data_IF_062101587523
#
_entry.id   IF_062101587523
#
_cell.length_a   1.000
_cell.length_b   1.000
_cell.length_c   1.000
_cell.angle_alpha   90.00
_cell.angle_beta   90.00
_cell.angle_gamma   90.00
#
_symmetry.space_group_name_H-M   'P 1'
#
loop_
_entity.id
_entity.type
_entity.pdbx_description
1 polymer ?
#
# COMPACT_ATOMS: atom_id res chain seq x y z
N UNK A 1 16.50 -24.82 -46.73
CA UNK A 1 15.66 -23.60 -47.15
C UNK A 1 14.39 -23.85 -46.56
N UNK A 2 14.53 -23.21 -45.47
CA UNK A 2 13.31 -23.34 -44.12
C UNK A 2 12.39 -21.58 -44.83
N UNK A 3 11.58 -22.27 -45.65
CA UNK A 3 10.38 -21.46 -45.95
C UNK A 3 9.11 -21.96 -44.82
N UNK A 4 8.69 -21.57 -44.20
CA UNK A 4 7.16 -21.74 -42.87
C UNK A 4 7.67 -21.76 -41.73
N UNK A 5 8.17 -20.14 -41.47
CA UNK A 5 7.65 -19.69 -40.18
C UNK A 5 6.82 -18.99 -40.44
N UNK A 6 5.78 -19.52 -40.37
CA UNK A 6 3.71 -18.73 -40.91
C UNK A 6 4.02 -17.54 -39.52
N UNK A 7 3.58 -16.21 -40.23
CA UNK A 7 2.93 -15.60 -39.28
C UNK A 7 1.89 -16.01 -38.35
N UNK A 8 0.47 -17.29 -38.63
CA UNK A 8 -0.36 -17.84 -37.97
C UNK A 8 0.43 -18.40 -36.62
N UNK A 9 1.43 -19.48 -37.40
CA UNK A 9 1.89 -19.71 -36.38
C UNK A 9 2.70 -19.28 -34.96
N UNK A 10 3.08 -17.98 -35.53
CA UNK A 10 3.80 -17.26 -34.87
C UNK A 10 2.96 -16.67 -33.65
N UNK A 11 1.74 -15.80 -34.21
CA UNK A 11 0.76 -15.60 -33.29
C UNK A 11 -0.08 -16.25 -32.42
N UNK A 12 0.00 -17.71 -32.73
CA UNK A 12 -1.00 -19.02 -32.09
C UNK A 12 -0.07 -18.94 -31.09
N UNK A 13 1.43 -19.27 -31.52
CA UNK A 13 2.66 -19.37 -30.39
C UNK A 13 2.75 -18.48 -29.10
N UNK A 14 2.78 -16.91 -29.28
CA UNK A 14 2.08 -16.36 -28.90
C UNK A 14 1.12 -15.74 -27.92
N UNK A 15 -0.27 -15.90 -28.29
CA UNK A 15 -0.68 -16.15 -27.80
C UNK A 15 -1.27 -17.58 -26.37
N UNK A 16 -0.81 -18.62 -26.98
CA UNK A 16 -0.53 -19.83 -26.23
C UNK A 16 0.15 -19.65 -25.17
N UNK A 17 1.33 -18.87 -25.28
CA UNK A 17 2.34 -18.48 -24.59
C UNK A 17 1.88 -17.25 -23.04
N UNK A 18 0.84 -16.40 -23.63
CA UNK A 18 0.38 -15.41 -22.53
C UNK A 18 -0.28 -16.15 -21.67
N UNK A 19 -1.52 -17.12 -22.65
CA UNK A 19 -2.71 -17.99 -21.98
C UNK A 19 -1.69 -18.98 -20.82
N UNK A 20 -0.49 -19.73 -21.04
CA UNK A 20 0.09 -19.84 -19.50
C UNK A 20 0.54 -19.10 -18.82
N UNK A 21 1.03 -17.87 -18.63
CA UNK A 21 1.66 -16.82 -18.24
C UNK A 21 0.85 -16.51 -17.66
N UNK A 22 -0.52 -15.82 -17.64
CA UNK A 22 -1.56 -16.04 -16.70
C UNK A 22 -2.32 -17.33 -15.90
N UNK A 23 -2.33 -18.27 -16.37
CA UNK A 23 -2.66 -19.47 -15.50
C UNK A 23 -2.16 -20.07 -14.76
N UNK A 24 0.14 -19.92 -14.83
CA UNK A 24 0.97 -19.84 -13.93
C UNK A 24 0.50 -18.37 -12.84
N UNK A 25 0.49 -17.14 -13.48
CA UNK A 25 -0.08 -15.92 -12.50
C UNK A 25 -1.50 -16.19 -11.31
N UNK A 26 -2.56 -17.03 -12.22
CA UNK A 26 -3.35 -17.44 -11.27
C UNK A 26 -3.25 -18.66 -10.16
N UNK A 27 -2.41 -19.78 -10.78
CA UNK A 27 -1.46 -20.80 -9.34
C UNK A 27 -0.97 -20.36 -8.46
N UNK A 28 0.04 -19.31 -8.77
CA UNK A 28 0.99 -18.65 -7.61
C UNK A 28 -0.36 -17.49 -6.88
N UNK A 29 -1.44 -17.13 -7.50
CA UNK A 29 -2.45 -16.31 -6.51
C UNK A 29 -3.05 -17.17 -5.42
N UNK A 30 -3.47 -18.12 -6.05
CA UNK A 30 -4.21 -19.46 -5.16
C UNK A 30 -3.58 -19.80 -4.15
N UNK A 31 -2.10 -20.30 -4.18
CA UNK A 31 -0.94 -20.63 -3.42
C UNK A 31 -0.91 -19.58 -2.22
N UNK A 32 -0.62 -18.53 -2.35
CA UNK A 32 -0.36 -17.09 -1.91
C UNK A 32 -1.71 -17.35 -1.04
N UNK A 33 -3.05 -17.37 -1.42
CA UNK A 33 -3.92 -16.97 -0.20
C UNK A 33 -4.08 -18.62 0.03
N UNK A 34 -4.17 -19.47 0.30
CA UNK A 34 -3.92 -20.64 1.10
C UNK A 34 -3.01 -20.77 2.12
N UNK A 35 -1.13 -19.72 1.76
CA UNK A 35 -0.25 -19.71 2.58
C UNK A 35 -1.17 -18.33 3.74
N UNK A 36 -1.85 -17.72 3.32
CA UNK A 36 -2.68 -16.49 3.89
C UNK A 36 -3.18 -16.82 5.23
N UNK A 37 -4.21 -17.94 5.14
CA UNK A 37 -4.97 -18.43 5.67
C UNK A 37 -4.33 -19.09 6.63
N UNK A 38 -3.20 -19.66 6.64
CA UNK A 38 -2.08 -20.52 7.56
C UNK A 38 -1.31 -18.99 8.51
N UNK A 39 -1.05 -18.55 8.15
CA UNK A 39 -0.16 -17.12 8.47
C UNK A 39 -0.94 -15.85 9.31
N UNK A 40 -2.47 -16.20 9.18
CA UNK A 40 -3.32 -15.15 9.69
C UNK A 40 -3.07 -13.84 9.20
N UNK A 41 -2.20 -13.33 7.70
CA UNK A 41 -1.74 -12.20 7.70
C UNK A 41 -2.71 -11.93 6.39
N UNK A 42 -3.05 -10.66 5.95
CA UNK A 42 -3.71 -10.11 4.52
C UNK A 42 -3.08 -10.41 3.74
N UNK A 43 -4.17 -11.26 3.06
CA UNK A 43 -3.55 -11.73 1.61
C UNK A 43 -3.97 -10.92 0.58
N UNK A 44 -4.59 -9.91 0.86
CA UNK A 44 -5.79 -8.56 -0.02
C UNK A 44 -4.47 -7.27 -0.04
N UNK A 45 -4.81 -6.77 -1.53
CA UNK A 45 -4.22 -5.40 -1.14
C UNK A 45 -5.39 -4.50 -0.06
N UNK A 46 -4.30 -3.72 0.34
CA UNK A 46 -4.95 -2.24 1.40
C UNK A 46 -5.60 -1.71 0.19
N UNK A 47 -7.03 -1.54 1.06
CA UNK A 47 -7.64 -0.62 0.42
C UNK A 47 -7.38 0.84 0.58
N UNK A 48 -7.42 1.77 -0.20
CA UNK A 48 -6.63 3.10 -0.04
C UNK A 48 -8.07 3.60 0.80
N UNK A 49 -9.59 3.28 0.52
CA UNK A 49 -10.27 4.50 0.63
C UNK A 49 -10.62 4.25 2.75
N UNK A 50 -9.86 2.64 3.25
CA UNK A 50 -9.90 2.35 4.75
C UNK A 50 -8.52 3.44 5.51
N UNK A 51 -7.29 3.34 4.23
CA UNK A 51 -6.06 4.35 4.66
C UNK A 51 -6.50 5.56 5.07
N UNK A 52 -7.60 6.22 4.12
CA UNK A 52 -7.95 7.95 4.23
C UNK A 52 -8.89 8.10 4.95
N UNK A 53 -9.86 6.83 5.00
CA UNK A 53 -10.91 7.24 6.42
C UNK A 53 -10.02 7.75 7.50
N UNK A 54 -9.56 6.46 8.25
CA UNK A 54 -8.69 5.94 9.07
C UNK A 54 -7.70 7.16 9.53
N UNK A 55 -6.76 8.02 8.83
CA UNK A 55 -5.80 8.43 9.13
C UNK A 55 -6.41 9.92 8.31
N UNK A 56 -7.24 10.49 8.17
CA UNK A 56 -7.78 11.65 7.49
C UNK A 56 -6.81 11.72 6.47
N UNK A 57 -6.00 11.42 5.35
CA UNK A 57 -5.24 11.75 4.75
C UNK A 57 -6.33 12.53 3.48
N UNK A 58 -5.14 13.65 2.72
CA UNK A 58 -5.60 15.07 2.25
C UNK A 58 -4.62 15.06 0.97
N UNK A 59 -5.21 15.01 -0.09
CA UNK A 59 -4.60 15.20 -1.21
C UNK A 59 -3.69 16.61 -1.18
N UNK A 60 -2.29 16.49 -1.58
CA UNK A 60 -1.42 17.81 -0.73
C UNK A 60 -1.17 18.08 -2.50
N UNK A 61 -0.62 17.32 -2.91
CA UNK A 61 0.47 17.85 -4.48
C UNK A 61 0.81 16.58 -5.73
N UNK A 62 0.78 16.94 -6.72
CA UNK A 62 0.96 15.79 -7.79
C UNK A 62 2.56 16.21 -8.16
N UNK A 63 3.16 14.53 -8.03
CA UNK A 63 4.85 15.06 -8.05
C UNK A 63 5.50 14.35 -9.62
N UNK A 64 4.37 14.15 -10.25
CA UNK A 64 3.98 13.99 -11.80
C UNK A 64 5.21 12.30 -11.98
N UNK A 65 5.87 12.48 -13.36
CA UNK A 65 5.88 11.14 -13.64
C UNK A 65 7.24 10.57 -12.06
N UNK A 66 7.53 9.56 -12.16
CA UNK A 66 8.62 9.18 -10.65
C UNK A 66 8.86 7.54 -11.19
N UNK A 67 9.91 7.09 -10.89
CA UNK A 67 10.15 5.98 -10.83
C UNK A 67 10.32 5.36 -10.05
N UNK A 68 9.18 4.23 -9.31
CA UNK A 68 8.98 3.81 -8.29
C UNK A 68 9.31 2.34 -8.31
N UNK A 69 9.73 1.86 -6.79
CA UNK A 69 9.83 0.88 -6.48
C UNK A 69 8.76 -0.08 -6.22
N UNK A 70 8.44 -1.54 -6.87
CA UNK A 70 7.06 -1.90 -7.47
C UNK A 70 7.12 -2.34 -5.73
N UNK A 71 7.56 -3.07 -5.16
CA UNK A 71 7.36 -3.43 -3.46
C UNK A 71 6.98 -2.67 -2.56
N UNK A 72 6.91 -1.25 -2.82
CA UNK A 72 6.24 0.01 -2.01
C UNK A 72 4.45 0.13 -2.52
N UNK A 73 4.32 -0.83 -3.20
CA UNK A 73 2.49 -0.53 -4.04
C UNK A 73 2.32 -1.58 -2.94
N UNK A 74 1.48 -1.24 -1.84
CA UNK A 74 1.14 -1.91 -1.18
C UNK A 74 -0.76 -2.41 -1.28
N UNK A 75 -1.14 -1.33 -2.18
CA UNK A 75 -3.12 -1.03 -1.96
C UNK A 75 -3.35 -0.41 -2.96
N UNK A 76 -4.54 -0.10 -3.37
CA UNK A 76 -5.11 0.34 -4.20
C UNK A 76 -6.65 1.15 -4.20
N UNK A 77 -7.05 2.06 -5.13
CA UNK A 77 -8.37 2.60 -4.70
C UNK A 77 -9.18 1.67 -5.95
N UNK A 78 -9.77 1.13 -5.16
CA UNK A 78 -11.26 0.51 -5.93
C UNK A 78 -10.03 -1.16 -6.27
N UNK A 79 -10.72 -2.36 -6.77
CA UNK A 79 -10.18 -3.99 -6.96
C UNK A 79 -9.59 -4.67 -6.83
N UNK A 80 -9.47 -4.23 -4.50
CA UNK A 80 -8.19 -4.53 -4.04
C UNK A 80 -8.68 -5.98 -4.20
N UNK A 81 -9.79 -6.65 -3.93
CA UNK A 81 -10.50 -8.11 -3.59
C UNK A 81 -10.33 -8.56 -5.05
N UNK A 82 -9.88 -7.86 -6.46
CA UNK A 82 -9.65 -8.51 -7.51
C UNK A 82 -8.24 -9.37 -7.77
N UNK A 83 -7.27 -9.18 -6.87
CA UNK A 83 -6.08 -9.22 -6.86
C UNK A 83 -5.37 -9.91 -5.64
N UNK A 84 -3.87 -10.24 -5.27
CA UNK A 84 -3.43 -10.68 -3.99
C UNK A 84 -2.77 -9.12 -3.68
N UNK A 85 -2.19 -9.50 -2.54
CA UNK A 85 -1.04 -8.29 -2.00
C UNK A 85 0.15 -8.03 -2.85
N UNK A 86 0.13 -9.18 -3.46
CA UNK A 86 1.56 -9.46 -4.47
C UNK A 86 1.08 -8.95 -6.00
N UNK A 87 -0.22 -8.27 -5.79
CA UNK A 87 -0.72 -7.80 -7.36
C UNK A 87 -1.39 -9.82 -8.20
N UNK A 88 -1.42 -10.74 -7.72
CA UNK A 88 -1.23 -11.71 -8.49
C UNK A 88 -2.89 -11.72 -9.08
N UNK A 89 -3.69 -11.97 -10.08
CA UNK A 89 -4.76 -11.63 -10.19
C UNK A 89 -5.59 -13.25 -9.96
N UNK A 90 -7.15 -12.74 -9.58
CA UNK A 90 -7.75 -13.43 -8.86
C UNK A 90 -8.88 -13.97 -9.14
N UNK A 91 -9.07 -13.05 -10.70
CA UNK A 91 -10.48 -13.20 -11.06
C UNK A 91 -10.30 -13.76 -12.59
N UNK A 92 -11.30 -14.40 -13.36
CA UNK A 92 -10.61 -14.73 -14.50
C UNK A 92 -11.04 -13.75 -15.30
N UNK A 93 -12.01 -12.78 -15.41
CA UNK A 93 -12.66 -12.18 -16.28
C UNK A 93 -11.38 -10.89 -16.56
N UNK A 94 -10.31 -11.03 -15.56
CA UNK A 94 -8.88 -10.13 -16.00
C UNK A 94 -8.08 -10.24 -16.93
N UNK A 95 -7.98 -11.90 -17.56
CA UNK A 95 -7.23 -12.21 -18.20
C UNK A 95 -6.80 -12.00 -19.35
N UNK A 96 -7.96 -11.36 -20.20
CA UNK A 96 -7.92 -10.95 -21.91
C UNK A 96 -7.00 -9.51 -21.69
N UNK A 97 -7.57 -8.39 -20.52
CA UNK A 97 -6.94 -7.47 -20.84
C UNK A 97 -5.36 -7.91 -20.05
N UNK A 98 -4.90 -8.69 -19.13
CA UNK A 98 -3.66 -9.19 -18.47
C UNK A 98 -2.79 -9.73 -19.83
N UNK A 99 -3.41 -10.54 -20.64
CA UNK A 99 -2.55 -11.01 -21.49
C UNK A 99 -2.42 -9.92 -22.47
N UNK A 100 -2.93 -8.86 -22.77
CA UNK A 100 -2.73 -7.85 -23.99
C UNK A 100 -1.42 -7.20 -23.15
N UNK A 101 -1.14 -6.90 -21.80
CA UNK A 101 -0.55 -6.09 -21.18
C UNK A 101 0.72 -7.01 -20.92
N UNK A 102 0.35 -8.20 -20.84
CA UNK A 102 1.50 -8.82 -21.14
C UNK A 102 2.33 -8.94 -22.09
N UNK A 103 1.50 -9.35 -23.32
CA UNK A 103 2.20 -9.01 -24.65
C UNK A 103 3.09 -7.90 -25.04
N UNK A 104 1.93 -6.71 -24.71
CA UNK A 104 2.97 -5.41 -24.67
C UNK A 104 4.35 -5.49 -24.16
N UNK A 105 4.28 -5.75 -23.18
CA UNK A 105 5.05 -5.91 -22.25
C UNK A 105 6.48 -6.61 -22.82
N UNK A 106 6.38 -8.04 -23.27
CA UNK A 106 7.11 -9.05 -23.76
C UNK A 106 7.67 -8.01 -25.41
N UNK A 107 6.75 -7.51 -26.12
CA UNK A 107 6.93 -7.11 -27.11
C UNK A 107 7.78 -5.75 -26.94
N UNK A 108 8.23 -5.06 -25.92
CA UNK A 108 8.82 -3.97 -25.70
C UNK A 108 8.14 -2.90 -25.71
N UNK A 109 6.77 -2.57 -26.35
CA UNK A 109 6.26 -1.88 -26.17
C UNK A 109 6.02 -0.85 -25.08
N UNK A 110 6.40 0.28 -25.29
CA UNK A 110 5.89 1.61 -24.59
C UNK A 110 4.62 1.29 -23.75
N UNK A 111 4.30 1.18 -22.80
CA UNK A 111 3.25 1.19 -21.61
C UNK A 111 3.33 2.74 -20.95
N UNK A 112 2.09 3.24 -21.09
CA UNK A 112 1.35 4.30 -20.24
C UNK A 112 2.01 3.91 -18.78
N UNK A 113 2.48 4.98 -18.03
CA UNK A 113 2.73 5.03 -16.50
C UNK A 113 1.68 4.41 -15.62
N UNK A 114 1.98 3.89 -14.71
CA UNK A 114 0.62 3.66 -13.70
C UNK A 114 0.50 4.97 -13.28
N UNK A 115 -0.95 5.04 -12.52
CA UNK A 115 -1.28 6.16 -12.09
C UNK A 115 -1.38 5.78 -10.39
N UNK A 116 -0.39 6.35 -9.42
CA UNK A 116 -0.18 5.68 -7.84
C UNK A 116 -0.75 7.28 -6.68
N UNK A 117 -1.22 6.74 -5.66
CA UNK A 117 -1.62 7.64 -4.36
C UNK A 117 -0.33 7.39 -3.27
N UNK A 118 0.15 8.40 -2.83
CA UNK A 118 1.20 8.02 -2.14
C UNK A 118 0.65 8.42 -0.63
N UNK A 119 1.23 7.74 0.30
CA UNK A 119 0.94 8.24 1.51
C UNK A 119 2.18 7.60 2.43
N UNK A 120 2.96 8.06 2.74
CA UNK A 120 3.71 8.24 3.53
C UNK A 120 4.85 7.46 2.02
N UNK A 121 5.81 6.35 2.75
CA UNK A 121 6.42 5.50 1.54
C UNK A 121 5.49 4.32 0.75
N UNK A 122 4.23 4.48 1.42
CA UNK A 122 3.33 3.48 0.55
C UNK A 122 2.38 4.05 -0.56
N UNK A 123 2.26 3.06 -1.65
CA UNK A 123 1.91 3.13 -2.78
C UNK A 123 0.60 2.64 -3.00
N UNK A 124 -0.30 3.29 -3.49
CA UNK A 124 -1.80 2.44 -3.69
C UNK A 124 -1.99 2.91 -5.38
N UNK A 125 -2.42 1.59 -5.92
CA UNK A 125 -2.75 1.97 -7.21
C UNK A 125 -3.76 2.32 -7.81
N UNK A 126 -4.20 3.70 -8.41
CA UNK A 126 -5.08 4.22 -8.93
C UNK A 126 -5.92 4.10 -9.89
N UNK A 127 -4.88 3.66 -11.01
CA UNK A 127 -4.94 2.84 -12.61
C UNK A 127 -3.72 2.13 -12.58
N UNK A 128 -3.98 1.37 -13.72
CA UNK A 128 -3.02 0.40 -14.12
C UNK A 128 -2.55 -0.88 -13.24
N UNK A 129 -3.92 -1.43 -12.91
CA UNK A 129 -3.39 -2.77 -12.11
C UNK A 129 -2.81 -3.86 -12.74
N UNK A 130 -3.70 -4.07 -14.22
CA UNK A 130 -2.53 -4.95 -14.99
C UNK A 130 -1.37 -4.88 -15.23
N UNK A 131 -0.99 -3.74 -15.20
CA UNK A 131 0.52 -3.26 -15.32
C UNK A 131 1.53 -3.40 -14.25
N UNK A 132 0.72 -3.22 -13.40
CA UNK A 132 1.53 -3.88 -12.10
C UNK A 132 1.53 -5.66 -12.25
N UNK A 133 0.62 -6.14 -11.86
CA UNK A 133 0.46 -7.40 -11.65
C UNK A 133 1.45 -8.21 -13.34
N UNK A 134 1.38 -7.57 -14.22
CA UNK A 134 2.56 -8.14 -14.82
C UNK A 134 3.80 -7.73 -14.53
N UNK A 135 4.01 -6.29 -14.26
CA UNK A 135 5.60 -5.86 -13.81
C UNK A 135 6.23 -7.25 -12.58
N UNK A 136 5.01 -6.86 -11.56
CA UNK A 136 5.57 -8.11 -10.45
C UNK A 136 5.39 -9.51 -10.98
N UNK A 137 4.67 -10.14 -12.27
CA UNK A 137 4.95 -11.50 -12.37
C UNK A 137 6.10 -11.62 -13.46
N UNK A 138 6.66 -10.57 -14.15
CA UNK A 138 8.03 -10.85 -14.78
C UNK A 138 9.44 -10.23 -13.82
N UNK A 139 9.07 -9.95 -12.62
CA UNK A 139 9.98 -9.62 -11.63
C UNK A 139 10.59 -8.23 -11.91
N UNK A 140 9.76 -7.73 -12.92
CA UNK A 140 10.51 -6.14 -12.57
C UNK A 140 10.50 -5.40 -11.59
N UNK A 141 11.61 -4.82 -10.87
CA UNK A 141 11.90 -3.71 -9.59
C UNK A 141 10.97 -2.59 -9.41
N UNK A 142 11.17 -1.74 -10.62
CA UNK A 142 10.88 -0.49 -10.66
C UNK A 142 9.58 -0.16 -11.86
N UNK A 143 8.55 0.53 -11.47
CA UNK A 143 7.57 0.99 -12.95
C UNK A 143 7.64 2.38 -12.63
N UNK A 144 7.57 2.99 -13.61
CA UNK A 144 7.39 4.35 -14.22
C UNK A 144 5.49 4.59 -13.40
N UNK A 145 5.60 5.69 -13.18
CA UNK A 145 4.24 5.88 -12.19
C UNK A 145 3.69 7.58 -12.27
N UNK A 146 2.93 7.95 -12.49
CA UNK A 146 2.17 9.39 -12.24
C UNK A 146 1.68 9.77 -10.63
N UNK A 147 2.57 9.96 -9.99
CA UNK A 147 2.25 9.93 -8.25
C UNK A 147 1.41 11.25 -8.22
N UNK A 148 0.20 11.12 -7.10
CA UNK A 148 -0.09 11.93 -6.61
C UNK A 148 -0.42 12.26 -4.72
N UNK A 149 0.72 12.82 -4.47
CA UNK A 149 0.74 12.81 -2.32
C UNK A 149 -0.01 13.10 -1.97
N UNK A 150 -0.48 11.86 -0.74
CA UNK A 150 -1.62 12.38 0.28
C UNK A 150 -0.33 12.95 1.74
N UNK A 151 -0.84 13.84 2.54
CA UNK A 151 0.14 14.41 3.48
C UNK A 151 -0.08 13.25 4.66
N UNK A 152 0.49 12.34 5.24
CA UNK A 152 0.02 11.72 6.79
C UNK A 152 0.93 12.27 7.65
N UNK A 153 0.91 11.79 8.78
CA UNK A 153 1.33 12.39 10.19
C UNK A 153 2.19 11.16 10.86
N UNK A 154 1.93 9.76 10.18
CA UNK A 154 2.18 8.97 10.94
C UNK A 154 2.92 7.58 9.62
N UNK A 155 3.61 6.94 10.05
CA UNK A 155 4.65 6.19 9.29
C UNK A 155 3.60 5.12 8.30
N UNK A 156 3.17 5.04 7.01
CA UNK A 156 3.00 3.97 6.37
C UNK A 156 4.19 3.39 5.39
N UNK A 157 4.21 2.17 5.14
CA UNK A 157 5.33 1.74 4.56
C UNK A 157 5.18 -0.02 3.56
N UNK A 158 5.99 -0.37 3.05
CA UNK A 158 5.88 -1.55 2.07
C UNK A 158 5.18 -2.72 3.12
N UNK A 159 5.22 -2.65 4.42
CA UNK A 159 4.81 -3.93 5.48
C UNK A 159 3.38 -3.53 5.88
N UNK A 160 2.84 -2.59 5.88
CA UNK A 160 1.57 -1.90 6.44
C UNK A 160 0.62 -2.98 5.82
N UNK A 161 -0.50 -3.66 6.52
CA UNK A 161 -1.26 -4.03 6.49
C UNK A 161 -2.93 -3.76 7.27
N UNK A 162 -3.76 -4.42 7.43
CA UNK A 162 -4.73 -4.16 8.61
C UNK A 162 -4.79 -4.09 9.52
N UNK A 163 -3.84 -4.44 10.04
CA UNK A 163 -3.34 -4.61 11.74
C UNK A 163 -2.38 -3.66 11.90
N UNK A 164 -1.26 -2.95 11.38
CA UNK A 164 -0.39 -2.30 11.10
C UNK A 164 -1.54 -0.96 10.84
N UNK A 165 -2.38 -0.83 9.81
CA UNK A 165 -3.20 0.02 9.87
C UNK A 165 -3.75 0.66 10.93
N UNK A 166 -4.41 -0.03 11.78
CA UNK A 166 -5.21 0.11 12.92
C UNK A 166 -4.29 0.87 13.96
N UNK A 167 -3.05 0.40 13.98
CA UNK A 167 -2.52 0.75 14.92
C UNK A 167 -2.37 2.04 14.89
N UNK A 168 -1.34 2.52 13.64
CA UNK A 168 -1.25 4.12 13.04
C UNK A 168 -2.64 4.61 13.01
N UNK A 169 -4.01 4.20 12.73
CA UNK A 169 -5.02 4.75 13.15
C UNK A 169 -5.08 5.53 14.62
N UNK A 170 -4.62 4.62 15.41
CA UNK A 170 -4.56 4.94 16.87
C UNK A 170 -3.77 6.12 17.05
N UNK A 171 -2.43 5.70 16.57
CA UNK A 171 -1.49 6.76 16.65
C UNK A 171 -1.42 8.07 16.14
N UNK A 172 -2.46 8.28 15.16
CA UNK A 172 -2.87 9.41 14.17
C UNK A 172 -3.78 10.42 15.46
N UNK A 173 -4.62 9.41 16.01
CA UNK A 173 -5.52 10.62 17.22
C UNK A 173 -4.70 10.62 18.00
N UNK A 174 -4.01 9.88 18.31
CA UNK A 174 -3.01 10.68 19.78
C UNK A 174 -2.27 11.54 19.46
N UNK A 175 -1.50 11.69 17.97
CA UNK A 175 -0.59 12.41 17.90
C UNK A 175 -1.36 13.80 17.65
N UNK A 176 -2.49 13.91 17.21
CA UNK A 176 -4.14 15.28 16.96
C UNK A 176 -4.29 15.60 18.20
N UNK A 177 -4.75 14.80 19.31
CA UNK A 177 -4.83 14.96 20.75
C UNK A 177 -3.91 15.63 21.35
N UNK A 178 -2.74 14.83 21.37
CA UNK A 178 -1.62 15.65 22.21
C UNK A 178 -0.69 16.42 21.64
N UNK A 179 -0.94 16.87 20.41
CA UNK A 179 -0.19 17.96 19.64
C UNK A 179 0.98 17.51 19.50
N UNK A 180 1.78 16.32 19.92
CA UNK A 180 3.23 15.87 20.35
C UNK A 180 3.78 16.12 19.01
N UNK A 181 3.29 16.18 17.44
CA UNK A 181 3.34 15.79 16.23
C UNK A 181 4.05 17.51 16.05
N UNK A 182 3.20 18.38 16.28
CA UNK A 182 3.75 19.99 16.10
C UNK A 182 4.77 19.60 17.10
N UNK A 183 5.02 19.31 18.21
CA UNK A 183 6.04 20.32 19.09
C UNK A 183 6.66 19.54 19.43
N UNK A 184 7.34 18.38 18.98
CA UNK A 184 8.41 17.26 18.64
C UNK A 184 8.19 16.33 17.62
N UNK A 185 9.22 17.29 16.22
CA UNK A 185 8.84 16.44 15.16
C UNK A 185 9.68 15.29 15.08
N UNK A 186 8.90 14.34 15.42
CA UNK A 186 9.49 12.89 15.41
C UNK A 186 9.83 12.91 16.65
N UNK A 187 8.96 11.88 17.12
CA UNK A 187 9.31 11.75 19.13
C UNK A 187 9.70 10.68 18.93
N UNK A 188 9.90 9.63 18.16
CA UNK A 188 10.63 8.49 18.61
C UNK A 188 9.39 7.58 18.74
N UNK A 189 8.68 7.75 19.42
CA UNK A 189 7.30 6.92 19.60
C UNK A 189 6.72 6.36 19.04
N UNK A 190 6.82 5.22 18.18
CA UNK A 190 6.21 3.89 17.41
C UNK A 190 6.21 2.68 18.33
N UNK A 191 4.80 2.76 18.83
CA UNK A 191 4.12 1.87 19.61
C UNK A 191 4.18 0.32 18.82
N UNK A 192 4.32 -0.84 18.70
CA UNK A 192 3.65 -1.89 18.08
C UNK A 192 2.77 -3.05 18.17
N UNK A 193 2.22 -2.65 19.29
CA UNK A 193 0.88 -3.04 20.57
C UNK A 193 -0.49 -2.14 19.73
N UNK A 194 -1.19 -3.04 19.29
CA UNK A 194 -2.69 -2.20 19.27
C UNK A 194 -3.20 -2.73 20.69
N UNK A 195 -3.31 -0.78 20.79
CA UNK A 195 -4.21 -0.09 22.10
C UNK A 195 -3.33 0.05 22.73
N UNK A 196 -1.50 -0.06 22.02
CA UNK A 196 -0.67 1.10 23.30
C UNK A 196 -0.65 2.42 23.42
N UNK A 197 -1.21 2.99 22.12
CA UNK A 197 -1.51 4.51 22.52
C UNK A 197 -2.72 4.99 23.39
N UNK A 198 -3.75 4.19 23.67
CA UNK A 198 -4.54 4.32 24.67
C UNK A 198 -4.20 4.27 25.97
N UNK A 199 -3.50 3.37 26.28
CA UNK A 199 -3.10 3.25 27.62
C UNK A 199 -1.72 4.06 27.69
N UNK A 200 -1.09 4.67 26.41
CA UNK A 200 -0.19 5.83 26.64
C UNK A 200 -0.87 7.11 27.28
N UNK A 201 -2.11 7.46 26.45
CA UNK A 201 -3.03 8.24 26.84
C UNK A 201 -3.41 8.28 28.50
N UNK A 202 -3.61 7.66 29.16
CA UNK A 202 -4.00 7.02 30.30
C UNK A 202 -2.89 7.42 31.36
N UNK A 203 -1.41 7.17 30.98
CA UNK A 203 -0.36 7.67 31.95
C UNK A 203 -0.38 9.07 31.25
N UNK A 204 -0.48 9.62 30.32
CA UNK A 204 -0.28 11.08 30.28
C UNK A 204 -0.77 11.84 31.01
N UNK A 205 -2.11 11.17 31.41
CA UNK A 205 -3.57 12.13 31.59
C UNK A 205 -3.13 12.14 33.49
N UNK A 206 -2.74 10.72 33.60
CA UNK A 206 -2.50 10.15 35.41
C UNK A 206 -1.60 11.45 35.25
N UNK A 207 -0.07 12.21 34.64
CA UNK A 207 0.65 12.62 34.64
C UNK A 207 0.30 14.22 34.76
N UNK A 208 -0.44 14.82 34.33
CA UNK A 208 -1.33 16.17 33.88
C UNK A 208 -1.55 16.02 34.92
N UNK A 209 -2.83 15.10 35.64
CA UNK A 209 -3.20 15.32 37.16
C UNK A 209 -2.44 15.53 37.99
N UNK A 210 -1.43 14.81 38.27
CA UNK A 210 -0.10 15.02 39.09
C UNK A 210 0.23 16.60 38.91
N UNK A 211 0.66 17.17 37.56
CA UNK A 211 0.98 18.36 37.38
C UNK A 211 0.07 19.29 38.17
N UNK A 212 -0.90 19.35 37.59
CA UNK A 212 -1.90 20.43 38.12
C UNK A 212 -2.17 20.65 39.66
N UNK A 213 -1.89 19.32 40.62
CA UNK A 213 -1.74 19.32 41.87
C UNK A 213 -0.48 19.98 42.56
N UNK A 214 0.42 20.10 41.63
CA UNK A 214 1.67 20.44 42.05
C UNK A 214 1.57 22.06 41.23
N UNK A 215 1.57 22.35 40.33
CA UNK A 215 1.66 23.80 40.00
C UNK A 215 0.52 24.56 40.94
N UNK A 216 -0.88 23.83 40.76
CA UNK A 216 -2.07 24.65 41.54
C UNK A 216 -2.67 25.34 40.04
N UNK A 217 -2.33 25.16 39.19
CA UNK A 217 -2.72 25.80 37.96
C UNK A 217 -3.51 24.42 37.05
N UNK A 218 -4.18 24.78 35.93
CA UNK A 218 -4.60 24.20 34.51
C UNK A 218 -3.24 23.81 33.97
N UNK A 219 -2.81 22.36 33.10
CA UNK A 219 -2.23 22.20 32.20
C UNK A 219 -2.35 21.59 31.46
N UNK A 220 -2.25 22.04 29.73
CA UNK A 220 -3.19 21.45 29.18
C UNK A 220 -2.24 20.21 28.70
N UNK A 221 -3.51 19.34 28.09
CA UNK A 221 -2.58 18.14 27.64
C UNK A 221 -1.35 17.88 26.69
N UNK A 222 -1.41 19.39 25.74
CA UNK A 222 -0.46 19.42 25.08
C UNK A 222 1.08 19.12 25.61
N UNK A 223 1.19 20.19 26.78
CA UNK A 223 2.55 20.42 27.88
C UNK A 223 2.38 19.31 28.66
N UNK A 224 1.48 18.54 29.06
CA UNK A 224 1.69 17.45 29.97
C UNK A 224 2.39 16.50 29.12
N UNK A 225 2.04 16.00 28.19
CA UNK A 225 2.07 14.86 27.05
C UNK A 225 3.57 15.44 26.50
N UNK A 226 4.11 17.05 26.36
CA UNK A 226 5.61 16.75 26.25
C UNK A 226 6.25 16.60 27.35
N UNK A 227 5.93 16.94 28.15
CA UNK A 227 6.77 16.54 30.05
C UNK A 227 6.83 15.31 29.95
N UNK A 228 6.08 14.40 29.55
CA UNK A 228 6.31 12.84 30.23
C UNK A 228 6.87 12.44 29.58
#
# INVERSE_FOLDING_TARGET
MALFDDKTTRRAKKEHRADNDFSQARQKAFWEEIKGLLSRKSTRLLPFDEVKNKLEVCFTKDLGIQTIPIDNIVGSEGRYRSFTRHFLPLDDDLRDRWKKVDQAHQSRQSLPPVELYKVGDAYFVKDGHHRVSVARTRGVRHVEAIVYDYECDVPLDKETDLEKLAIQETYHQFLKDTELGKNSPNPGLQLTLLGGYPILMEHIQAHKYYLEDLEGGEVSLSDAACSW
#
